data_IF_504600247147
#
_entry.id   IF_504600247147
#
_cell.length_a   1.000
_cell.length_b   1.000
_cell.length_c   1.000
_cell.angle_alpha   90.00
_cell.angle_beta   90.00
_cell.angle_gamma   90.00
#
_symmetry.space_group_name_H-M   'P 1'
#
loop_
_entity.id
_entity.type
_entity.pdbx_description
1 polymer ?
#
# COMPACT_ATOMS: atom_id res chain seq x y z
N UNK A 1 -46.22 -24.42 -0.24
CA UNK A 1 -45.14 -24.81 0.56
C UNK A 1 -43.97 -24.14 0.25
N UNK A 2 -43.62 -23.14 1.33
CA UNK A 2 -42.68 -22.25 1.68
C UNK A 2 -41.94 -22.89 2.33
N UNK A 3 -40.31 -23.31 1.59
CA UNK A 3 -39.55 -24.01 2.64
C UNK A 3 -38.80 -22.46 3.60
N UNK A 4 -39.30 -22.35 5.00
CA UNK A 4 -38.49 -21.40 5.33
C UNK A 4 -37.02 -21.85 5.52
N UNK A 5 -35.89 -20.65 4.98
CA UNK A 5 -34.65 -20.55 5.63
C UNK A 5 -34.67 -20.39 6.95
N UNK A 6 -34.40 -21.22 7.69
CA UNK A 6 -34.06 -21.78 8.71
C UNK A 6 -32.34 -22.23 8.15
N UNK A 7 -31.05 -22.19 8.73
CA UNK A 7 -30.53 -21.07 10.43
C UNK A 7 -29.53 -20.42 9.90
N UNK A 8 -28.63 -19.52 10.76
CA UNK A 8 -27.62 -19.49 11.31
C UNK A 8 -26.52 -20.80 11.50
N UNK A 9 -26.32 -21.45 10.27
CA UNK A 9 -25.11 -22.18 10.99
C UNK A 9 -24.42 -21.95 11.86
N UNK A 10 -23.61 -22.25 12.83
CA UNK A 10 -22.47 -21.47 13.89
C UNK A 10 -21.18 -21.46 13.20
N UNK A 11 -20.83 -19.96 13.05
CA UNK A 11 -19.23 -20.38 11.81
C UNK A 11 -18.32 -21.38 12.56
N UNK A 12 -18.54 -21.88 13.81
CA UNK A 12 -17.42 -22.59 13.98
C UNK A 12 -17.52 -24.50 13.31
N UNK A 13 -19.08 -24.68 12.14
CA UNK A 13 -19.01 -25.90 11.73
C UNK A 13 -18.40 -25.59 10.01
N UNK A 14 -18.47 -24.29 9.88
CA UNK A 14 -17.32 -23.98 8.35
C UNK A 14 -15.83 -24.01 8.38
N UNK A 15 -15.51 -24.05 9.55
CA UNK A 15 -13.91 -24.02 10.01
C UNK A 15 -13.21 -25.15 10.25
N UNK A 16 -12.24 -25.90 9.16
CA UNK A 16 -11.77 -26.62 9.31
C UNK A 16 -9.86 -26.41 9.13
N UNK A 17 -9.76 -27.67 9.38
CA UNK A 17 -7.74 -27.26 9.20
C UNK A 17 -7.12 -27.56 7.91
N UNK A 18 -8.54 -28.09 6.95
CA UNK A 18 -7.79 -27.92 5.51
C UNK A 18 -8.01 -26.65 4.74
N UNK A 19 -9.32 -25.96 5.27
CA UNK A 19 -9.39 -24.32 4.78
C UNK A 19 -8.12 -23.62 5.20
N UNK A 20 -7.83 -23.87 6.48
CA UNK A 20 -7.09 -22.94 7.02
C UNK A 20 -5.33 -23.31 6.23
N UNK A 21 -4.89 -24.18 6.09
CA UNK A 21 -3.88 -24.88 5.94
C UNK A 21 -4.15 -24.17 3.87
N UNK A 22 -4.96 -24.31 3.74
CA UNK A 22 -5.29 -23.93 1.85
C UNK A 22 -5.59 -22.22 2.12
N UNK A 23 -5.67 -21.49 2.94
CA UNK A 23 -5.78 -20.12 2.94
C UNK A 23 -3.73 -19.73 2.41
N UNK A 24 -3.95 -19.11 1.32
CA UNK A 24 -3.09 -18.21 0.54
C UNK A 24 -3.06 -17.50 -0.10
N UNK A 25 -2.27 -15.86 0.35
CA UNK A 25 -2.56 -14.35 -0.01
C UNK A 25 -2.31 -14.43 -1.58
N UNK A 26 -1.52 -15.64 -2.80
CA UNK A 26 -0.80 -16.24 -3.89
C UNK A 26 -2.41 -15.72 -4.82
N UNK A 27 -2.01 -15.55 -5.85
CA UNK A 27 -3.06 -16.04 -6.92
C UNK A 27 -2.38 -17.13 -7.70
N UNK A 28 -2.84 -17.94 -8.49
CA UNK A 28 -2.53 -18.61 -9.34
C UNK A 28 -1.37 -18.58 -10.26
N UNK A 29 -1.26 -16.78 -10.66
CA UNK A 29 0.02 -16.17 -11.78
C UNK A 29 1.20 -16.17 -10.24
N UNK A 30 0.95 -16.60 -9.02
CA UNK A 30 2.20 -16.31 -7.95
C UNK A 30 1.90 -14.90 -7.34
N UNK A 31 0.91 -13.85 -7.84
CA UNK A 31 0.95 -12.13 -7.67
C UNK A 31 0.04 -12.28 -6.10
N UNK A 32 0.63 -11.97 -4.98
CA UNK A 32 0.57 -12.05 -3.48
C UNK A 32 -0.72 -10.64 -3.85
N UNK A 33 -1.80 -11.26 -3.35
CA UNK A 33 -3.35 -9.88 -3.02
C UNK A 33 -3.18 -9.24 -2.22
N UNK A 34 -2.17 -9.53 -0.82
CA UNK A 34 -1.76 -8.81 0.50
C UNK A 34 -1.14 -7.58 0.48
N UNK A 35 -0.05 -7.75 -0.37
CA UNK A 35 1.29 -6.81 -0.70
C UNK A 35 0.48 -5.79 -1.76
N UNK A 36 -0.79 -6.13 -2.82
CA UNK A 36 -1.33 -5.29 -3.51
C UNK A 36 -2.40 -3.98 -2.60
N UNK A 37 -3.13 -5.25 -1.71
CA UNK A 37 -3.96 -4.28 -0.75
C UNK A 37 -3.35 -3.59 0.27
N UNK A 38 -1.90 -3.63 1.21
CA UNK A 38 -0.68 -3.32 1.58
C UNK A 38 -0.51 -1.85 0.60
N UNK A 39 0.05 -2.20 -0.53
CA UNK A 39 0.19 -0.86 -0.98
C UNK A 39 -0.64 0.13 -1.31
N UNK A 40 -2.30 -0.52 -1.64
CA UNK A 40 -3.40 0.65 -1.76
C UNK A 40 -3.69 1.51 -0.68
N UNK A 41 -3.46 0.25 0.33
CA UNK A 41 -3.96 1.19 1.51
C UNK A 41 -2.66 2.89 1.97
N UNK A 42 -1.49 1.94 1.46
CA UNK A 42 -0.32 3.02 1.98
C UNK A 42 -0.67 4.36 0.77
N UNK A 43 -0.95 4.05 -0.04
CA UNK A 43 -1.70 4.88 -1.29
C UNK A 43 -2.28 5.91 -1.09
N UNK A 44 -3.65 5.23 -0.08
CA UNK A 44 -4.61 6.35 0.49
C UNK A 44 -4.38 7.23 1.22
N UNK A 45 -3.09 6.12 2.13
CA UNK A 45 -2.67 7.29 3.66
C UNK A 45 -1.42 8.24 2.69
N UNK A 46 -1.10 8.20 2.02
CA UNK A 46 -0.19 9.63 1.11
C UNK A 46 -1.39 10.45 0.90
N UNK A 47 -2.33 9.67 0.32
CA UNK A 47 -3.40 10.89 -0.32
C UNK A 47 -4.55 12.09 0.87
N UNK A 48 -3.92 10.99 1.38
CA UNK A 48 -4.57 11.56 2.47
C UNK A 48 -4.14 12.35 4.10
N UNK A 49 -2.97 12.62 3.01
CA UNK A 49 -1.62 13.06 4.43
C UNK A 49 -1.60 14.80 3.93
N UNK A 50 -2.08 15.44 5.40
CA UNK A 50 -2.70 16.61 6.20
C UNK A 50 -2.03 17.81 5.40
N UNK A 51 -0.47 17.81 4.65
CA UNK A 51 -0.05 18.98 3.59
C UNK A 51 -0.18 18.66 2.60
N UNK A 52 -0.68 17.55 1.99
CA UNK A 52 -0.87 17.10 0.12
C UNK A 52 -2.64 16.96 -0.11
N UNK A 53 -3.19 16.51 1.04
CA UNK A 53 -4.27 16.23 0.91
C UNK A 53 -5.56 17.49 -0.06
N UNK A 54 -5.30 18.24 1.31
CA UNK A 54 -6.28 19.04 0.49
C UNK A 54 -5.93 19.87 -0.73
N UNK A 55 -5.04 19.67 -1.45
CA UNK A 55 -4.23 20.61 -2.46
C UNK A 55 -4.33 19.45 -3.63
N UNK A 56 -4.05 18.49 -3.49
CA UNK A 56 -3.70 17.15 -4.73
C UNK A 56 -4.94 16.46 -4.50
N UNK A 57 -5.62 15.98 -3.24
CA UNK A 57 -6.81 14.88 -3.10
C UNK A 57 -7.75 15.52 -2.32
N UNK A 58 -8.38 16.68 -2.79
CA UNK A 58 -9.37 16.99 -1.82
C UNK A 58 -10.62 16.23 -2.23
N UNK A 59 -10.87 15.73 -3.10
CA UNK A 59 -12.56 14.91 -2.96
C UNK A 59 -11.76 13.46 -2.57
N UNK A 60 -10.90 12.91 -2.21
CA UNK A 60 -10.64 11.63 -1.66
C UNK A 60 -11.38 11.21 -0.38
N UNK A 61 -11.67 10.32 -0.37
CA UNK A 61 -12.38 10.10 0.77
C UNK A 61 -11.22 8.87 1.73
N UNK A 62 -11.51 9.63 3.17
CA UNK A 62 -10.33 8.33 3.76
C UNK A 62 -10.62 7.07 3.78
N UNK A 63 -9.25 5.80 3.55
CA UNK A 63 -9.49 4.65 2.85
C UNK A 63 -9.65 4.14 4.58
N UNK A 64 -10.45 3.12 4.27
CA UNK A 64 -11.08 1.71 5.39
C UNK A 64 -9.70 1.38 6.32
N UNK A 65 -9.15 1.38 7.05
CA UNK A 65 -8.37 0.80 8.06
C UNK A 65 -7.26 1.82 7.79
N UNK A 66 -7.60 3.10 7.81
CA UNK A 66 -5.95 4.39 7.65
C UNK A 66 -5.97 4.71 9.16
N UNK A 67 -7.04 4.17 10.06
CA UNK A 67 -7.07 4.78 11.51
C UNK A 67 -6.13 3.73 12.49
N UNK A 68 -5.97 2.51 11.78
CA UNK A 68 -5.37 1.04 12.15
C UNK A 68 -3.90 1.51 11.94
N UNK A 69 -3.63 2.40 11.13
CA UNK A 69 -1.96 2.65 10.26
C UNK A 69 -1.60 2.84 11.49
N UNK A 70 -0.04 2.65 12.66
CA UNK A 70 0.51 3.26 12.90
C UNK A 70 2.14 3.65 12.53
N UNK A 71 2.03 4.72 12.30
CA UNK A 71 3.63 4.90 11.21
C UNK A 71 4.41 4.72 12.32
N UNK A 72 4.83 5.41 13.82
CA UNK A 72 5.54 5.17 14.79
C UNK A 72 6.53 6.00 14.08
N UNK A 73 8.08 5.92 13.82
CA UNK A 73 8.92 6.42 13.38
C UNK A 73 9.31 6.71 11.94
N UNK A 74 8.11 5.89 10.89
CA UNK A 74 8.08 5.99 9.22
C UNK A 74 7.94 7.46 9.19
N UNK A 75 8.69 8.13 8.53
CA UNK A 75 8.35 9.66 8.30
C UNK A 75 7.10 9.75 6.74
N UNK A 76 6.14 9.32 6.94
CA UNK A 76 5.26 9.79 6.22
C UNK A 76 4.81 10.34 5.27
N UNK A 77 4.69 11.51 6.04
CA UNK A 77 5.01 13.35 5.44
C UNK A 77 6.32 13.60 4.35
N UNK A 78 7.29 13.34 4.58
CA UNK A 78 8.18 13.22 3.78
C UNK A 78 8.12 12.28 2.57
N UNK A 79 7.73 10.90 2.87
CA UNK A 79 7.08 9.87 2.02
C UNK A 79 6.65 10.82 0.97
N UNK A 80 5.09 11.22 1.34
CA UNK A 80 4.33 12.29 0.70
C UNK A 80 4.30 12.82 0.14
N UNK A 81 5.14 13.99 0.78
CA UNK A 81 5.40 14.90 -0.46
C UNK A 81 7.07 14.47 -1.41
N UNK A 82 7.75 13.56 -0.78
CA UNK A 82 8.79 13.29 -2.39
C UNK A 82 7.86 12.41 -3.22
N UNK A 83 7.05 11.39 -3.05
CA UNK A 83 6.13 11.14 -4.29
C UNK A 83 5.02 12.08 -4.81
N UNK A 84 4.56 13.02 -4.36
CA UNK A 84 4.07 14.05 -5.34
C UNK A 84 5.25 14.94 -6.28
N UNK A 85 6.33 15.23 -5.39
CA UNK A 85 7.56 16.00 -5.77
C UNK A 85 7.47 15.01 -7.25
N UNK A 86 7.86 13.81 -7.48
CA UNK A 86 8.08 12.65 -8.18
C UNK A 86 7.13 12.73 -9.53
N UNK A 87 6.12 13.09 -9.09
CA UNK A 87 4.89 12.92 -9.98
C UNK A 87 4.70 14.63 -10.65
N UNK A 88 4.96 15.26 -9.72
CA UNK A 88 4.88 16.82 -11.12
C UNK A 88 6.10 16.87 -11.58
N UNK A 89 7.83 16.16 -10.63
CA UNK A 89 8.84 15.91 -11.92
C UNK A 89 8.49 15.58 -13.07
N UNK A 90 7.49 14.45 -13.25
CA UNK A 90 7.26 13.59 -14.74
C UNK A 90 6.02 14.17 -15.15
N UNK A 91 5.43 14.80 -14.70
CA UNK A 91 4.17 15.18 -15.47
C UNK A 91 4.78 16.53 -16.16
N UNK A 92 4.40 16.68 -17.88
CA UNK A 92 5.05 17.94 -18.31
C UNK A 92 3.88 18.43 -18.47
N UNK A 93 3.71 19.97 -17.61
CA UNK A 93 3.06 20.50 -17.37
C UNK A 93 2.99 21.53 -18.37
N UNK A 94 1.79 22.79 -18.89
CA UNK A 94 1.82 24.13 -19.98
C UNK A 94 2.64 25.15 -18.57
N UNK A 95 2.82 24.66 -17.92
CA UNK A 95 3.05 26.05 -16.87
C UNK A 95 4.75 25.96 -16.47
N UNK A 96 5.53 24.61 -16.48
CA UNK A 96 6.67 24.72 -16.28
C UNK A 96 6.52 24.46 -14.66
N UNK A 97 5.80 23.41 -14.10
CA UNK A 97 6.04 23.37 -12.54
C UNK A 97 6.94 21.62 -12.36
N UNK A 98 7.57 21.22 -13.49
CA UNK A 98 8.25 20.41 -13.88
C UNK A 98 9.80 20.69 -13.34
N UNK A 99 10.08 21.83 -14.14
CA UNK A 99 11.32 22.45 -14.22
C UNK A 99 11.59 23.17 -13.30
N UNK A 100 11.07 22.90 -11.94
CA UNK A 100 11.12 23.72 -10.37
C UNK A 100 11.65 22.42 -9.37
N UNK A 101 11.57 21.34 -10.12
CA UNK A 101 12.12 20.03 -9.02
C UNK A 101 13.17 19.38 -9.77
N UNK A 102 13.98 19.56 -8.42
CA UNK A 102 15.13 18.81 -8.62
C UNK A 102 15.51 17.26 -8.54
N UNK A 103 15.43 16.37 -9.50
CA UNK A 103 14.59 15.50 -9.88
C UNK A 103 16.09 14.11 -9.06
N UNK A 104 17.08 14.77 -9.30
CA UNK A 104 18.27 14.11 -8.67
C UNK A 104 18.05 13.50 -6.90
N UNK A 105 17.41 14.74 -6.57
CA UNK A 105 17.19 14.80 -4.97
C UNK A 105 16.16 14.13 -4.45
N UNK A 106 14.94 14.09 -6.00
CA UNK A 106 14.05 13.80 -5.14
C UNK A 106 13.94 12.05 -5.17
N UNK A 107 15.09 11.48 -6.57
CA UNK A 107 15.18 10.05 -6.50
C UNK A 107 16.10 9.59 -5.50
N UNK A 108 17.03 10.56 -4.93
CA UNK A 108 17.86 10.33 -4.06
C UNK A 108 17.29 9.66 -2.37
N UNK A 109 16.34 10.75 -2.08
CA UNK A 109 15.01 10.69 -0.99
C UNK A 109 14.19 9.77 -1.03
N UNK A 110 13.67 9.19 -2.49
CA UNK A 110 12.87 8.23 -2.84
C UNK A 110 13.69 6.86 -2.49
N UNK A 111 14.87 6.55 -2.93
CA UNK A 111 15.64 5.59 -2.74
C UNK A 111 16.33 5.40 -1.46
N UNK A 112 16.11 6.50 -0.54
CA UNK A 112 16.61 6.73 1.09
C UNK A 112 15.25 5.58 1.92
N UNK A 113 14.33 6.20 1.38
CA UNK A 113 12.77 5.87 2.23
C UNK A 113 12.77 4.49 1.61
N UNK A 114 12.74 4.02 0.27
CA UNK A 114 12.46 2.52 0.14
C UNK A 114 13.34 1.89 0.26
N UNK A 115 14.68 2.04 0.26
CA UNK A 115 15.72 1.41 0.87
C UNK A 115 15.89 1.11 2.35
N UNK A 116 15.19 1.87 3.43
CA UNK A 116 15.38 1.66 4.34
C UNK A 116 14.29 0.94 5.53
N UNK A 117 15.12 0.84 6.49
CA UNK A 117 14.43 -0.63 7.59
C UNK A 117 12.74 -0.47 7.85
N UNK A 118 12.85 0.85 7.62
CA UNK A 118 11.78 1.47 8.34
C UNK A 118 10.45 1.06 7.51
N UNK A 119 11.00 1.20 5.87
CA UNK A 119 10.31 0.76 4.79
C UNK A 119 9.75 -0.28 4.81
N UNK A 120 10.73 -1.52 5.52
CA UNK A 120 10.18 -2.58 5.22
C UNK A 120 9.26 -3.04 6.99
N UNK A 121 9.71 -2.28 7.81
CA UNK A 121 8.91 -2.71 9.02
C UNK A 121 7.23 -2.07 8.40
N UNK A 122 7.29 -0.84 8.17
CA UNK A 122 5.86 -0.30 7.48
C UNK A 122 5.17 -1.53 7.12
N UNK A 123 6.26 -2.02 6.04
CA UNK A 123 5.39 -2.92 5.26
C UNK A 123 4.79 -4.32 5.94
N UNK A 124 5.80 -5.07 6.41
CA UNK A 124 5.29 -6.19 7.62
C UNK A 124 4.00 -5.54 8.54
N UNK A 125 3.85 -4.79 8.79
CA UNK A 125 2.57 -3.95 9.28
C UNK A 125 1.69 -4.27 8.50
N UNK A 126 1.79 -3.08 7.54
CA UNK A 126 0.73 -3.08 6.49
C UNK A 126 -0.08 -4.48 6.51
N UNK A 127 0.99 -5.45 5.73
CA UNK A 127 1.25 -6.72 5.34
C UNK A 127 0.36 -7.44 6.34
N UNK A 128 0.51 -7.50 8.11
CA UNK A 128 -0.09 -8.67 8.93
C UNK A 128 -0.97 -7.05 9.27
N UNK A 129 -1.37 -6.38 9.26
CA UNK A 129 -3.10 -5.79 9.27
C UNK A 129 -3.83 -6.21 8.13
N UNK A 130 -3.38 -6.40 6.68
CA UNK A 130 -4.58 -6.30 5.88
C UNK A 130 -5.21 -8.00 5.39
N UNK A 131 -3.79 -9.11 6.01
CA UNK A 131 -3.70 -10.53 6.15
C UNK A 131 -5.43 -10.96 6.30
N UNK A 132 -5.54 -10.94 7.57
CA UNK A 132 -6.93 -11.24 8.15
C UNK A 132 -8.46 -10.80 6.88
N UNK A 133 -8.03 -9.82 6.63
CA UNK A 133 -9.18 -9.80 5.73
C UNK A 133 -9.18 -9.66 4.20
N UNK A 134 -8.12 -10.03 4.17
CA UNK A 134 -7.77 -10.63 2.14
C UNK A 134 -7.95 -11.37 1.80
N UNK A 135 -6.78 -12.72 3.09
CA UNK A 135 -6.77 -13.68 2.44
C UNK A 135 -8.13 -14.57 2.89
N UNK A 136 -9.18 -14.67 2.07
CA UNK A 136 -9.97 -15.78 2.24
C UNK A 136 -9.84 -17.31 0.75
N UNK A 137 -10.76 -18.07 1.82
CA UNK A 137 -11.39 -19.37 0.97
C UNK A 137 -12.17 -18.78 -0.36
N UNK A 138 -12.23 -19.09 -1.73
CA UNK A 138 -12.92 -18.34 -2.79
C UNK A 138 -14.15 -19.15 -2.80
N UNK A 139 -14.26 -20.37 -2.34
CA UNK A 139 -15.46 -21.17 -2.53
C UNK A 139 -16.34 -21.28 -1.37
N UNK A 140 -15.51 -20.50 -0.15
CA UNK A 140 -16.78 -20.84 1.08
C UNK A 140 -16.59 -19.14 1.57
N UNK A 141 -15.86 -18.65 1.34
CA UNK A 141 -15.60 -17.10 1.81
C UNK A 141 -15.26 -16.91 2.91
N UNK A 142 -14.85 -17.94 3.37
CA UNK A 142 -14.31 -17.82 5.05
C UNK A 142 -12.69 -17.52 5.08
N UNK A 143 -12.67 -16.68 6.07
CA UNK A 143 -11.27 -15.31 5.79
C UNK A 143 -10.00 -15.92 7.10
N UNK A 144 -9.01 -15.55 6.93
CA UNK A 144 -8.09 -15.72 8.30
C UNK A 144 -8.61 -15.21 9.57
N UNK A 145 -9.26 -13.97 9.36
CA UNK A 145 -9.69 -13.17 10.86
C UNK A 145 -11.17 -13.98 11.51
N UNK A 146 -11.22 -15.47 10.65
CA UNK A 146 -12.99 -16.08 11.28
C UNK A 146 -11.71 -17.27 12.14
N UNK A 147 -10.78 -17.65 12.04
CA UNK A 147 -9.67 -18.54 12.65
C UNK A 147 -9.39 -18.06 13.84
N UNK A 148 -8.53 -16.36 13.92
CA UNK A 148 -7.89 -15.35 14.86
C UNK A 148 -9.37 -15.13 15.94
N UNK A 149 -10.43 -14.96 15.38
CA UNK A 149 -11.55 -15.01 16.76
C UNK A 149 -11.81 -16.30 16.97
N UNK A 150 -11.73 -17.37 16.58
CA UNK A 150 -12.51 -18.56 17.12
C UNK A 150 -10.86 -19.65 17.38
N UNK A 151 -10.62 -18.57 18.86
CA UNK A 151 -9.52 -19.58 19.76
C UNK A 151 -8.01 -19.32 18.41
N UNK A 152 -7.46 -18.56 17.99
CA UNK A 152 -6.54 -18.87 16.88
C UNK A 152 -5.13 -19.24 17.50
N UNK A 153 -4.93 -19.57 18.66
CA UNK A 153 -3.75 -20.59 19.51
C UNK A 153 -4.16 -21.62 19.00
N UNK A 154 -5.08 -22.26 19.42
CA UNK A 154 -5.48 -23.52 19.02
C UNK A 154 -5.21 -23.69 17.32
N UNK A 155 -5.87 -22.77 17.06
CA UNK A 155 -5.81 -23.15 14.92
C UNK A 155 -3.88 -23.55 14.91
N UNK A 156 -3.37 -22.73 15.38
CA UNK A 156 -1.90 -22.68 15.37
C UNK A 156 -1.43 -23.89 15.84
N UNK A 157 -1.62 -24.52 17.13
CA UNK A 157 -1.57 -25.64 16.96
C UNK A 157 -1.87 -27.20 16.35
N UNK A 158 -3.05 -26.79 15.92
CA UNK A 158 -3.58 -27.61 14.82
C UNK A 158 -3.00 -27.78 13.70
N UNK A 159 -2.76 -27.01 13.03
CA UNK A 159 -1.77 -26.13 11.70
C UNK A 159 -0.41 -26.56 11.71
N UNK A 160 0.11 -26.43 12.79
CA UNK A 160 1.49 -27.47 13.39
C UNK A 160 1.83 -28.65 13.21
N UNK A 161 0.25 -29.13 13.74
CA UNK A 161 0.28 -30.54 14.16
C UNK A 161 -0.07 -31.51 12.28
N UNK A 162 -0.66 -30.47 11.54
CA UNK A 162 -0.73 -31.03 10.43
C UNK A 162 0.04 -30.95 9.76
N UNK A 163 1.07 -30.30 9.56
CA UNK A 163 2.13 -29.79 8.85
C UNK A 163 3.37 -31.00 8.88
N UNK A 164 3.28 -31.82 10.55
CA UNK A 164 4.03 -32.33 10.92
C UNK A 164 3.76 -34.17 10.48
N UNK A 165 2.53 -33.81 9.84
CA UNK A 165 2.21 -35.35 9.61
C UNK A 165 3.25 -36.30 8.74
N UNK A 166 3.31 -37.16 8.58
CA UNK A 166 4.60 -37.70 7.66
C UNK A 166 3.56 -37.91 6.53
N UNK A 167 2.40 -37.96 6.26
CA UNK A 167 1.40 -37.64 5.24
C UNK A 167 1.63 -36.69 4.34
N UNK A 168 1.46 -35.27 5.20
CA UNK A 168 1.59 -34.19 4.94
C UNK A 168 3.47 -33.88 3.86
N UNK A 169 4.50 -34.44 4.27
CA UNK A 169 5.96 -34.30 4.03
C UNK A 169 5.76 -35.42 2.78
N UNK A 170 5.50 -36.39 2.84
CA UNK A 170 5.30 -37.56 1.61
C UNK A 170 4.54 -36.58 0.48
N UNK A 171 3.27 -36.31 0.51
CA UNK A 171 2.73 -35.71 -0.40
C UNK A 171 3.48 -34.17 -1.08
N UNK A 172 4.44 -33.55 -0.20
CA UNK A 172 4.75 -32.34 -0.59
C UNK A 172 5.91 -33.10 -1.79
N UNK A 173 7.13 -34.03 -0.82
CA UNK A 173 8.13 -34.65 -1.44
C UNK A 173 7.95 -35.11 -2.95
N UNK A 174 6.48 -36.38 -2.88
CA UNK A 174 6.24 -36.57 -4.07
C UNK A 174 5.86 -35.33 -5.24
N UNK A 175 5.17 -34.37 -5.13
CA UNK A 175 4.87 -33.23 -5.63
C UNK A 175 6.51 -32.46 -6.45
N UNK A 176 7.34 -32.35 -5.41
CA UNK A 176 8.64 -31.84 -5.80
C UNK A 176 9.51 -33.02 -7.12
N UNK A 177 9.62 -34.19 -6.58
CA UNK A 177 10.12 -35.11 -7.56
C UNK A 177 9.22 -35.19 -8.80
N UNK A 178 8.54 -35.30 -8.39
CA UNK A 178 7.78 -35.11 -9.94
C UNK A 178 7.20 -33.56 -10.88
N UNK A 179 8.00 -32.89 -10.29
CA UNK A 179 8.28 -31.23 -10.56
C UNK A 179 7.42 -30.86 -10.86
N UNK A 180 6.27 -30.54 -10.20
CA UNK A 180 4.59 -30.38 -9.64
C UNK A 180 4.78 -28.87 -9.07
N UNK A 181 6.13 -28.65 -7.60
CA UNK A 181 5.91 -28.19 -7.00
C UNK A 181 7.62 -27.75 -7.00
N UNK A 182 8.19 -26.30 -7.16
CA UNK A 182 9.63 -26.22 -6.98
C UNK A 182 10.25 -25.70 -5.58
N UNK A 183 11.00 -25.70 -5.46
CA UNK A 183 11.51 -25.07 -4.53
C UNK A 183 11.56 -23.77 -4.21
N UNK A 184 11.30 -23.04 -5.10
CA UNK A 184 10.77 -21.54 -4.87
C UNK A 184 9.28 -21.26 -4.28
N UNK A 185 8.81 -22.10 -5.05
CA UNK A 185 7.32 -22.32 -4.86
C UNK A 185 6.70 -22.41 -3.04
N UNK A 186 7.74 -23.91 -2.84
CA UNK A 186 7.92 -24.35 -1.23
C UNK A 186 7.84 -23.72 -0.38
N UNK A 187 9.64 -22.14 -1.02
CA UNK A 187 10.07 -21.69 0.00
C UNK A 187 8.88 -20.20 0.76
N UNK A 188 8.02 -19.99 -0.77
CA UNK A 188 7.09 -19.18 -0.65
C UNK A 188 6.21 -19.59 0.00
N UNK A 189 5.82 -20.96 0.09
CA UNK A 189 4.29 -21.00 0.71
C UNK A 189 4.58 -21.26 2.38
N UNK A 190 5.62 -21.66 2.39
CA UNK A 190 6.36 -21.78 4.21
C UNK A 190 6.49 -20.71 4.69
N UNK A 191 6.46 -19.76 4.16
CA UNK A 191 6.84 -18.54 4.16
C UNK A 191 5.14 -17.74 4.52
N UNK A 192 4.30 -18.08 3.84
CA UNK A 192 2.79 -17.74 3.95
C UNK A 192 2.39 -18.44 5.34
N UNK A 193 2.62 -19.70 5.60
CA UNK A 193 2.27 -20.33 6.52
C UNK A 193 3.20 -19.70 7.73
N UNK A 194 3.93 -19.29 7.84
CA UNK A 194 4.46 -18.62 9.02
C UNK A 194 4.21 -17.21 9.07
N UNK A 195 3.55 -16.44 8.45
CA UNK A 195 2.95 -15.01 8.32
C UNK A 195 1.35 -15.73 8.74
N UNK A 196 1.17 -16.84 8.51
CA UNK A 196 -0.71 -17.29 9.17
C UNK A 196 0.03 -17.41 10.74
N UNK A 197 1.24 -18.27 10.84
CA UNK A 197 1.23 -18.86 12.38
C UNK A 197 1.59 -17.46 13.47
N UNK A 198 2.03 -16.67 12.69
CA UNK A 198 3.05 -15.55 13.54
C UNK A 198 1.38 -14.50 13.95
N UNK A 199 0.17 -15.27 12.73
CA UNK A 199 -1.03 -13.86 13.54
C UNK A 199 -1.99 -14.60 14.23
N UNK A 200 -1.92 -16.47 13.97
CA UNK A 200 -2.71 -16.95 15.16
C UNK A 200 -1.82 -17.08 16.35
N UNK A 201 -0.91 -17.48 16.45
CA UNK A 201 -0.01 -17.31 17.62
C UNK A 201 1.43 -16.93 17.39
N UNK A 202 1.97 -15.75 17.71
CA UNK A 202 3.50 -15.67 17.27
C UNK A 202 4.78 -16.28 18.20
N UNK A 203 4.28 -17.09 19.06
CA UNK A 203 4.95 -18.15 19.91
C UNK A 203 5.37 -19.49 19.38
N UNK A 204 4.29 -19.93 17.72
CA UNK A 204 4.71 -21.22 17.36
C UNK A 204 5.47 -20.93 16.64
N UNK A 205 5.82 -19.40 15.84
CA UNK A 205 6.72 -19.36 14.38
C UNK A 205 8.02 -19.91 14.89
N UNK A 206 8.58 -20.03 15.73
CA UNK A 206 10.39 -20.39 15.83
C UNK A 206 10.24 -21.70 15.96
N UNK A 207 9.47 -22.31 16.84
CA UNK A 207 9.01 -24.14 17.13
C UNK A 207 8.89 -24.85 15.68
N UNK A 208 7.90 -24.39 14.78
CA UNK A 208 7.33 -24.94 13.72
C UNK A 208 8.40 -24.80 12.28
N UNK A 209 9.24 -23.44 12.26
CA UNK A 209 10.54 -23.22 11.23
C UNK A 209 11.98 -23.96 11.78
N UNK A 210 11.99 -24.52 13.06
CA UNK A 210 12.80 -25.52 14.01
C UNK A 210 12.00 -26.61 13.27
N UNK A 211 11.21 -27.75 13.39
CA UNK A 211 11.18 -28.07 13.09
C UNK A 211 11.11 -28.77 11.59
N UNK A 212 10.31 -27.82 10.51
CA UNK A 212 10.57 -28.14 9.12
C UNK A 212 12.42 -27.62 8.73
N UNK A 213 13.10 -27.34 9.85
CA UNK A 213 14.24 -27.41 9.50
C UNK A 213 15.16 -28.33 9.39
N UNK A 214 15.16 -29.19 10.64
CA UNK A 214 15.15 -30.09 11.10
C UNK A 214 14.50 -31.90 10.30
N UNK A 215 13.84 -31.30 9.37
CA UNK A 215 13.07 -32.44 8.17
C UNK A 215 14.07 -32.43 7.04
N UNK A 216 14.84 -33.06 6.99
CA UNK A 216 15.78 -33.41 6.16
C UNK A 216 15.26 -34.17 4.45
N UNK A 217 13.99 -34.68 4.89
CA UNK A 217 13.08 -35.04 3.33
C UNK A 217 12.52 -33.70 2.46
N UNK A 218 12.71 -32.43 3.12
CA UNK A 218 12.43 -31.44 2.48
C UNK A 218 13.59 -30.50 2.15
N UNK A 219 13.59 -29.49 1.08
CA UNK A 219 14.41 -28.39 1.07
C UNK A 219 14.50 -27.67 2.44
N UNK A 220 15.86 -26.97 2.71
CA UNK A 220 15.65 -25.87 3.79
C UNK A 220 15.05 -24.80 3.23
N UNK A 221 14.25 -24.31 4.48
CA UNK A 221 12.79 -23.25 4.52
C UNK A 221 14.19 -22.03 4.67
N UNK A 222 13.91 -20.90 4.24
CA UNK A 222 14.52 -19.79 4.82
C UNK A 222 13.44 -18.70 5.09
N UNK A 223 13.44 -18.43 6.46
CA UNK A 223 12.61 -17.99 7.21
C UNK A 223 13.03 -16.29 6.90
N UNK A 224 11.65 -15.46 6.17
CA UNK A 224 11.59 -14.46 5.38
C UNK A 224 10.44 -13.45 6.22
N UNK A 225 9.89 -13.58 7.47
CA UNK A 225 9.38 -12.91 8.03
C UNK A 225 9.39 -11.47 8.33
N UNK A 226 11.01 -11.30 8.78
CA UNK A 226 10.72 -9.61 8.94
C UNK A 226 12.28 -9.24 7.93
N UNK A 227 12.54 -9.95 7.39
CA UNK A 227 13.53 -9.43 6.40
C UNK A 227 12.82 -9.46 4.82
N UNK A 228 11.55 -9.64 4.25
CA UNK A 228 10.97 -9.75 3.44
C UNK A 228 10.58 -8.67 3.18
N UNK A 229 10.48 -7.64 1.76
CA UNK A 229 9.94 -6.31 1.61
C UNK A 229 8.10 -6.77 1.09
N UNK A 230 8.09 -6.73 1.69
CA UNK A 230 6.37 -6.85 1.49
C UNK A 230 5.49 -5.85 0.68
N UNK A 231 5.93 -4.51 0.80
CA UNK A 231 5.84 -3.52 0.16
C UNK A 231 6.80 -3.72 -1.45
N UNK A 232 7.66 -4.76 -1.32
CA UNK A 232 8.15 -4.48 -2.83
C UNK A 232 9.15 -3.09 -3.18
N UNK A 233 9.15 -3.13 -4.15
CA UNK A 233 9.79 -1.96 -4.57
C UNK A 233 8.96 -0.40 -4.80
N UNK A 234 9.53 0.34 -5.72
CA UNK A 234 8.71 1.91 -5.74
C UNK A 234 7.55 2.32 -6.02
N UNK A 235 6.51 2.82 -5.03
CA UNK A 235 5.29 3.03 -5.24
C UNK A 235 5.14 3.72 -7.16
N UNK A 236 4.52 3.08 -7.36
CA UNK A 236 4.06 3.71 -8.93
C UNK A 236 3.22 4.92 -8.76
N UNK A 237 4.16 6.10 -9.51
CA UNK A 237 3.57 7.65 -9.22
C UNK A 237 2.65 7.69 -10.01
N UNK A 238 2.36 6.73 -11.78
CA UNK A 238 1.22 7.39 -12.54
C UNK A 238 -0.16 6.92 -11.62
N UNK A 239 -0.40 6.13 -10.78
CA UNK A 239 -1.07 5.93 -9.89
C UNK A 239 -1.85 7.78 -9.27
N UNK A 240 -1.15 9.01 -9.72
CA UNK A 240 -1.35 9.68 -8.69
C UNK A 240 -1.39 11.49 -10.10
N UNK A 241 -1.35 11.12 -11.66
CA UNK A 241 -0.89 11.43 -12.11
C UNK A 241 -2.03 12.59 -12.56
N UNK A 242 -2.88 11.53 -12.51
CA UNK A 242 -4.11 12.21 -13.22
C UNK A 242 -4.71 13.83 -11.84
N UNK A 243 -4.75 13.30 -10.75
CA UNK A 243 -4.67 13.83 -9.65
C UNK A 243 -3.75 15.38 -9.49
N UNK A 244 -2.69 15.01 -9.80
CA UNK A 244 -1.76 16.00 -9.74
C UNK A 244 -1.63 17.12 -10.92
N UNK A 245 -1.91 16.79 -12.36
CA UNK A 245 -2.22 17.24 -13.28
C UNK A 245 -3.38 18.60 -13.19
N UNK A 246 -4.22 17.53 -12.82
CA UNK A 246 -5.75 18.78 -12.12
C UNK A 246 -5.52 19.62 -11.29
N UNK A 247 -4.21 19.39 -9.98
CA UNK A 247 -3.88 20.24 -9.00
C UNK A 247 -3.82 21.83 -9.61
N UNK A 248 -2.53 20.85 -10.78
CA UNK A 248 -1.73 22.29 -11.71
C UNK A 248 -2.95 22.89 -12.49
N UNK A 249 -3.82 23.01 -12.60
CA UNK A 249 -4.77 23.31 -13.89
C UNK A 249 -5.33 24.10 -13.17
N UNK A 250 -5.69 24.53 -11.39
CA UNK A 250 -6.39 24.96 -10.56
C UNK A 250 -6.27 26.42 -9.97
N UNK A 251 -6.77 27.40 -11.04
CA UNK A 251 -6.38 28.80 -10.52
C UNK A 251 -6.43 28.89 -9.86
N UNK A 252 -6.09 30.18 -8.92
CA UNK A 252 -6.38 30.58 -7.82
C UNK A 252 -5.99 32.03 -8.28
N UNK A 253 -6.97 33.12 -7.84
CA UNK A 253 -6.89 34.35 -7.80
C UNK A 253 -6.29 34.80 -6.50
N UNK A 254 -5.48 35.84 -6.72
CA UNK A 254 -5.21 36.80 -4.98
C UNK A 254 -6.14 37.26 -3.77
N UNK A 255 -6.21 36.81 -2.80
CA UNK A 255 -6.98 36.94 -2.17
C UNK A 255 -7.36 38.05 -1.64
N UNK A 256 -7.28 39.10 -1.90
CA UNK A 256 -7.57 40.61 -2.28
C UNK A 256 -8.36 41.33 -3.01
N UNK A 257 -8.11 40.27 -4.39
CA UNK A 257 -9.46 40.78 -5.30
C UNK A 257 -10.74 40.98 -5.68
N UNK A 258 -11.02 41.62 -5.30
CA UNK A 258 -12.99 41.94 -5.59
C UNK A 258 -13.16 41.00 -6.94
N UNK A 259 -14.15 40.18 -6.89
CA UNK A 259 -14.78 39.78 -8.25
C UNK A 259 -15.76 40.69 -8.72
N UNK A 260 -15.68 41.90 -8.51
CA UNK A 260 -16.34 43.25 -9.32
C UNK A 260 -15.31 43.91 -9.37
N UNK A 261 -14.44 43.95 -9.53
CA UNK A 261 -13.46 44.85 -10.32
C UNK A 261 -13.19 44.71 -11.57
N UNK A 262 -14.35 45.56 -12.14
CA UNK A 262 -14.12 45.27 -13.93
C UNK A 262 -13.49 45.95 -14.38
N UNK A 263 -12.62 47.17 -14.06
CA UNK A 263 -11.32 47.69 -14.92
C UNK A 263 -10.02 47.45 -14.98
N UNK A 264 -9.57 46.66 -13.36
CA UNK A 264 -7.72 45.86 -13.67
C UNK A 264 -7.88 45.03 -14.01
N UNK A 265 -6.88 44.80 -15.35
CA UNK A 265 -6.19 43.40 -15.05
C UNK A 265 -6.17 42.71 -13.98
N UNK A 266 -6.25 41.27 -14.21
CA UNK A 266 -6.10 40.42 -12.86
C UNK A 266 -5.14 39.28 -13.19
N UNK A 267 -4.30 39.54 -12.48
CA UNK A 267 -3.23 38.07 -12.15
C UNK A 267 -3.85 36.93 -11.58
N UNK A 268 -3.69 35.88 -12.24
CA UNK A 268 -4.40 34.59 -12.05
C UNK A 268 -3.05 33.66 -12.31
N UNK A 269 -2.77 33.44 -11.29
CA UNK A 269 -1.61 32.12 -10.66
C UNK A 269 -2.29 30.97 -11.13
N UNK A 270 -1.42 30.00 -11.82
CA UNK A 270 -2.10 28.90 -11.90
C UNK A 270 -0.91 27.92 -10.85
N UNK A 271 -1.88 26.73 -10.26
CA UNK A 271 -1.05 25.61 -9.32
C UNK A 271 -1.31 25.58 -8.59
N UNK A 272 -0.56 24.98 -7.19
CA UNK A 272 -0.58 24.19 -5.83
C UNK A 272 -0.74 25.22 -4.71
N UNK A 273 -1.95 25.53 -4.53
CA UNK A 273 -1.79 26.55 -3.09
C UNK A 273 -1.52 26.02 -2.02
N UNK A 274 -0.42 25.63 -1.48
CA UNK A 274 0.21 25.08 -0.54
C UNK A 274 1.71 25.97 -0.23
N UNK A 275 1.78 26.61 1.34
CA UNK A 275 2.95 27.06 1.18
C UNK A 275 4.17 26.17 1.02
N UNK A 276 4.63 25.57 0.52
CA UNK A 276 5.22 24.47 -0.17
C UNK A 276 5.68 24.76 -1.43
N UNK A 277 4.98 24.70 -2.22
CA UNK A 277 4.56 24.79 -3.84
C UNK A 277 4.63 25.89 -4.62
N UNK A 278 3.47 27.08 -4.10
CA UNK A 278 3.16 28.22 -4.47
C UNK A 278 3.33 29.00 -3.42
N UNK A 279 4.95 29.49 -3.86
CA UNK A 279 5.56 30.68 -2.63
C UNK A 279 6.40 31.14 -3.61
N UNK A 280 6.52 32.71 -3.79
CA UNK A 280 7.57 33.34 -4.09
C UNK A 280 9.18 32.77 -3.45
N UNK A 281 8.86 32.45 -2.45
CA UNK A 281 10.36 32.21 -1.60
C UNK A 281 9.56 30.55 -1.67
N UNK A 282 10.39 29.90 -2.45
CA UNK A 282 10.76 28.18 -1.88
C UNK A 282 11.05 27.81 -0.58
N UNK A 283 9.99 27.61 0.06
CA UNK A 283 11.10 26.97 1.57
C UNK A 283 12.07 26.01 1.44
N UNK A 284 13.16 26.18 1.69
CA UNK A 284 14.37 24.59 1.01
C UNK A 284 14.19 23.52 1.89
N UNK A 285 13.14 22.80 1.06
CA UNK A 285 13.14 21.50 1.24
C UNK A 285 14.01 20.77 0.62
N UNK A 286 15.61 21.68 0.27
CA UNK A 286 16.37 20.59 -0.34
C UNK A 286 15.81 19.90 -2.00
N UNK A 287 14.19 20.47 -2.07
CA UNK A 287 13.80 19.59 -3.45
C UNK A 287 13.53 20.11 -4.50
N UNK A 288 14.37 21.49 -4.30
CA UNK A 288 13.54 22.96 -5.39
C UNK A 288 15.22 23.17 -6.33
N UNK A 289 15.09 23.19 -7.69
CA UNK A 289 15.93 23.31 -8.75
C UNK A 289 16.18 25.06 -8.38
N UNK A 290 15.37 25.91 -8.04
CA UNK A 290 15.54 27.31 -8.27
C UNK A 290 15.23 28.37 -9.23
N UNK A 291 15.05 27.45 -10.19
CA UNK A 291 13.77 28.03 -11.79
C UNK A 291 12.36 28.64 -11.11
N UNK A 292 12.04 29.69 -11.56
CA UNK A 292 10.82 29.44 -11.27
C UNK A 292 9.91 29.31 -12.93
N UNK A 293 9.02 29.04 -12.68
CA UNK A 293 7.98 28.59 -13.66
C UNK A 293 6.85 29.75 -14.19
N UNK A 294 6.61 29.42 -15.25
CA UNK A 294 5.75 30.40 -15.99
C UNK A 294 4.31 30.31 -15.45
N UNK A 295 3.68 30.54 -14.29
CA UNK A 295 2.49 29.84 -14.01
C UNK A 295 1.50 30.89 -13.48
N UNK A 296 2.05 32.44 -14.29
CA UNK A 296 1.37 33.89 -14.60
C UNK A 296 0.51 34.14 -16.07
N UNK A 297 -0.71 34.21 -15.63
CA UNK A 297 -1.67 34.89 -16.68
C UNK A 297 -2.41 36.07 -15.97
N UNK A 298 -2.54 36.98 -16.47
CA UNK A 298 -3.19 38.24 -17.01
C UNK A 298 -4.58 38.23 -17.63
N UNK A 299 -4.97 38.21 -16.57
CA UNK A 299 -6.91 37.70 -17.47
C UNK A 299 -7.31 39.32 -17.45
N UNK A 300 -7.36 40.05 -18.93
CA UNK A 300 -8.47 40.97 -19.24
C UNK A 300 -9.78 40.92 -19.05
N UNK A 301 -10.29 42.15 -18.63
CA UNK A 301 -11.87 42.35 -18.13
C UNK A 301 -12.64 41.44 -19.40
N UNK A 302 -12.05 41.19 -20.75
CA UNK A 302 -12.86 41.16 -22.00
C UNK A 302 -12.89 39.03 -22.01
N UNK A 303 -11.75 39.08 -21.56
CA UNK A 303 -11.67 37.15 -21.16
C UNK A 303 -13.05 36.95 -19.89
N UNK A 304 -13.24 37.86 -19.33
CA UNK A 304 -13.88 37.68 -17.79
C UNK A 304 -15.34 37.58 -18.32
N UNK A 305 -15.88 38.55 -19.38
CA UNK A 305 -16.83 38.41 -20.05
C UNK A 305 -17.86 37.61 -20.68
N UNK A 306 -17.08 36.58 -21.60
CA UNK A 306 -17.01 36.04 -22.60
C UNK A 306 -17.31 34.37 -21.50
N UNK A 307 -18.22 34.66 -20.64
CA UNK A 307 -19.03 33.22 -20.62
C UNK A 307 -20.65 33.59 -20.46
N UNK A 308 -21.37 33.50 -21.13
CA UNK A 308 -22.89 32.42 -21.22
C UNK A 308 -22.46 31.35 -22.41
#
# INVERSE_FOLDING_TARGET
>A
MTKRLSRNEPMADRLSIEILHSLTPFHADGRDTVTQASRDLLLGCIKFEPRIHKVFFPSFEAPAGLSLVEFGTFPIERLATVFVAEAISKVKDEYGFHATIEKSRVEEHLDEVYGSLQWKKLGFQLYTLLYPDVVKDPKTNVRLRDFLLNEGHVWAERLISHVSEPAWTRAVHQKMVRGLYSEEQYNRDMNALFVKLHLLDPQSVIPAYQYLLNQRALPAVNLELATRNYLEGPLDWTSIEHEVANAERKASTPVHASRMSLPSDLDVYYGVDVDEFIVTECRNLGLWAGSRPHNCKVVKAKDRCAIM
#
